data_IF_564149510089
#
_entry.id   IF_564149510089
#
_cell.length_a   1.000
_cell.length_b   1.000
_cell.length_c   1.000
_cell.angle_alpha   90.00
_cell.angle_beta   90.00
_cell.angle_gamma   90.00
#
_symmetry.space_group_name_H-M   'P 1'
#
loop_
_entity.id
_entity.type
_entity.pdbx_description
1 polymer ?
#
# COMPACT_ATOMS: atom_id res chain seq x y z
N UNK A 1 25.30 -31.86 -15.49
CA UNK A 1 24.92 -30.27 -14.37
C UNK A 1 23.89 -30.09 -15.44
N UNK A 2 22.88 -30.22 -14.58
CA UNK A 2 21.37 -29.40 -14.94
C UNK A 2 21.35 -28.53 -15.03
N UNK A 3 21.35 -27.31 -16.24
CA UNK A 3 21.78 -25.70 -15.77
C UNK A 3 20.39 -25.32 -15.86
N UNK A 4 19.27 -26.10 -15.96
CA UNK A 4 17.74 -26.00 -15.97
C UNK A 4 17.37 -26.13 -14.65
N UNK A 5 18.02 -26.82 -13.68
CA UNK A 5 17.82 -26.81 -12.40
C UNK A 5 18.75 -25.50 -11.77
N UNK A 6 19.29 -25.09 -12.18
CA UNK A 6 19.73 -23.74 -11.50
C UNK A 6 19.24 -22.42 -12.12
N UNK A 7 18.65 -22.65 -13.12
CA UNK A 7 18.20 -21.29 -13.18
C UNK A 7 16.76 -21.42 -13.53
N UNK A 8 16.02 -20.75 -13.14
CA UNK A 8 14.46 -20.98 -13.07
C UNK A 8 13.74 -20.46 -14.60
N UNK A 9 13.67 -21.13 -15.14
CA UNK A 9 12.91 -20.81 -16.55
C UNK A 9 11.88 -19.61 -16.63
N UNK A 10 11.23 -19.29 -15.34
CA UNK A 10 10.10 -18.57 -15.35
C UNK A 10 10.66 -17.08 -15.65
N UNK A 11 10.38 -15.94 -16.23
CA UNK A 11 10.69 -14.38 -16.53
C UNK A 11 10.47 -13.64 -15.45
N UNK A 12 9.79 -14.38 -14.18
CA UNK A 12 9.91 -13.28 -12.87
C UNK A 12 10.74 -13.76 -12.21
N UNK A 13 11.16 -14.58 -11.98
CA UNK A 13 12.64 -14.89 -11.05
C UNK A 13 13.96 -13.74 -11.79
N UNK A 14 13.94 -12.83 -12.89
CA UNK A 14 14.88 -12.16 -13.35
C UNK A 14 14.14 -10.57 -13.10
N UNK A 15 13.03 -10.33 -13.10
CA UNK A 15 12.28 -9.51 -13.10
C UNK A 15 13.34 -8.69 -11.61
N UNK A 16 12.65 -7.35 -11.68
CA UNK A 16 13.20 -6.31 -10.45
C UNK A 16 11.36 -6.15 -10.07
N UNK A 17 11.72 -6.76 -8.74
CA UNK A 17 10.37 -6.80 -7.84
C UNK A 17 10.40 -5.69 -7.06
N UNK A 18 10.94 -4.55 -7.28
CA UNK A 18 10.73 -3.53 -6.57
C UNK A 18 9.39 -2.63 -7.34
N UNK A 19 8.44 -2.57 -6.80
CA UNK A 19 7.20 -1.48 -6.79
C UNK A 19 7.33 0.23 -6.79
N UNK A 20 7.97 0.14 -5.48
CA UNK A 20 8.16 1.55 -4.84
C UNK A 20 9.66 1.42 -4.41
N UNK A 21 10.26 3.30 -4.73
CA UNK A 21 11.34 3.15 -3.89
C UNK A 21 11.54 5.05 -4.15
N UNK A 22 10.50 5.59 -2.58
CA UNK A 22 10.49 6.95 -2.28
C UNK A 22 11.03 6.63 -1.55
N UNK A 23 12.45 8.10 -1.27
CA UNK A 23 12.73 8.87 -0.18
C UNK A 23 11.64 9.70 0.61
N UNK A 24 11.74 9.83 1.76
CA UNK A 24 10.59 10.57 3.14
C UNK A 24 10.58 11.63 2.14
N UNK A 25 12.02 12.59 1.99
CA UNK A 25 12.15 14.00 1.29
C UNK A 25 11.17 14.31 0.39
N UNK A 26 10.76 13.65 -0.25
CA UNK A 26 10.57 13.54 -1.83
C UNK A 26 9.04 13.58 -2.00
N UNK A 27 8.50 12.92 -0.75
CA UNK A 27 6.63 12.47 -0.75
C UNK A 27 6.36 13.83 -0.09
N UNK A 28 5.47 14.17 -0.94
CA UNK A 28 4.49 15.37 -0.71
C UNK A 28 3.17 15.14 0.35
N UNK A 29 2.69 14.28 -0.35
CA UNK A 29 1.19 13.53 0.19
C UNK A 29 1.05 12.22 0.01
N UNK A 30 0.58 11.61 0.85
CA UNK A 30 0.59 10.09 1.85
C UNK A 30 -1.67 10.16 1.72
N UNK A 31 -2.24 9.79 0.82
CA UNK A 31 -3.57 9.68 0.92
C UNK A 31 -4.32 8.06 1.26
N UNK A 32 -4.89 7.88 2.01
CA UNK A 32 -5.10 6.40 2.68
C UNK A 32 -6.85 6.50 2.73
N UNK A 33 -7.21 5.56 2.10
CA UNK A 33 -9.01 4.95 1.91
C UNK A 33 -8.58 3.66 2.54
N UNK A 34 -9.35 3.46 3.67
CA UNK A 34 -9.08 2.10 4.46
C UNK A 34 -10.80 1.43 4.11
N UNK A 35 -10.74 0.15 4.70
CA UNK A 35 -12.10 -0.67 4.63
C UNK A 35 -12.99 -0.30 5.81
N UNK A 36 -12.42 0.55 6.49
CA UNK A 36 -13.11 0.92 7.93
C UNK A 36 -14.18 2.34 7.45
N UNK A 37 -13.69 2.74 5.92
CA UNK A 37 -14.47 3.69 6.11
C UNK A 37 -13.39 5.14 6.46
N UNK A 38 -12.42 4.70 6.90
CA UNK A 38 -11.82 6.20 7.39
C UNK A 38 -10.86 6.52 5.97
N UNK A 39 -10.91 8.00 5.78
CA UNK A 39 -10.44 8.48 4.22
C UNK A 39 -9.80 10.00 4.75
N UNK A 40 -8.30 9.55 5.04
CA UNK A 40 -6.95 10.70 5.55
C UNK A 40 -6.37 10.97 4.42
N UNK A 41 -5.60 11.89 5.04
CA UNK A 41 -4.21 12.79 4.27
C UNK A 41 -3.37 13.54 5.01
N UNK A 42 -2.01 12.69 5.24
CA UNK A 42 -0.83 13.34 5.43
C UNK A 42 -0.12 14.31 3.82
N UNK A 43 0.24 15.69 4.49
CA UNK A 43 0.97 16.44 3.81
C UNK A 43 1.82 17.05 4.49
N UNK A 44 3.41 17.27 3.29
CA UNK A 44 4.24 17.37 4.43
C UNK A 44 4.75 18.74 3.51
N UNK A 45 5.86 19.59 4.20
CA UNK A 45 5.70 20.88 3.93
C UNK A 45 7.19 20.72 3.29
N UNK A 46 7.90 21.48 2.95
CA UNK A 46 9.44 21.71 2.09
C UNK A 46 10.13 21.37 3.64
N UNK A 47 9.80 21.83 5.19
CA UNK A 47 10.63 21.84 6.46
C UNK A 47 10.56 20.70 6.50
N UNK A 48 9.49 19.28 6.59
CA UNK A 48 9.24 18.04 6.14
C UNK A 48 8.30 18.29 7.72
N UNK A 49 7.59 19.40 7.89
CA UNK A 49 6.35 19.25 9.08
C UNK A 49 5.17 18.58 8.36
N UNK A 50 4.83 17.65 9.11
CA UNK A 50 3.37 16.98 8.44
C UNK A 50 1.86 17.23 8.85
N UNK A 51 1.19 17.54 8.51
CA UNK A 51 -0.03 17.25 8.65
C UNK A 51 -0.77 16.67 8.24
N UNK A 52 -1.75 16.06 9.68
CA UNK A 52 -2.87 15.27 8.82
C UNK A 52 -4.45 15.67 8.52
N UNK A 53 -4.72 15.21 8.00
CA UNK A 53 -6.46 16.15 7.42
C UNK A 53 -7.59 14.96 7.33
N UNK A 54 -8.38 14.82 7.32
CA UNK A 54 -9.91 14.03 7.46
C UNK A 54 -9.90 14.74 5.50
N UNK A 55 -10.04 13.43 4.45
CA UNK A 55 -10.86 13.64 2.90
C UNK A 55 -12.30 13.90 2.89
N UNK A 56 -13.21 13.18 3.85
CA UNK A 56 -14.13 13.15 4.02
C UNK A 56 -15.02 13.23 4.88
N UNK A 57 -15.98 13.23 4.76
CA UNK A 57 -17.34 13.91 6.39
C UNK A 57 -17.08 12.97 7.04
N UNK A 58 -16.79 11.56 6.66
CA UNK A 58 -17.65 10.47 7.93
C UNK A 58 -16.18 10.32 8.75
N UNK A 59 -14.93 10.95 8.57
CA UNK A 59 -13.64 10.71 8.70
C UNK A 59 -13.34 11.77 10.21
N UNK A 60 -13.30 11.58 11.69
CA UNK A 60 -13.27 11.85 12.21
C UNK A 60 -11.64 12.07 12.99
N UNK A 61 -10.82 13.51 12.93
CA UNK A 61 -9.58 13.61 13.50
C UNK A 61 -9.51 12.92 15.20
N UNK A 62 -8.98 12.11 15.63
CA UNK A 62 -8.99 11.21 17.01
C UNK A 62 -8.51 13.02 18.00
N UNK A 63 -9.38 12.75 19.20
CA UNK A 63 -9.09 14.02 19.66
C UNK A 63 -7.81 13.61 20.81
N UNK A 64 -6.90 14.17 20.56
CA UNK A 64 -5.26 13.72 21.17
C UNK A 64 -4.28 14.64 20.20
N UNK A 65 -3.00 14.24 20.94
CA UNK A 65 -1.81 15.37 20.21
C UNK A 65 -1.14 14.27 19.22
N UNK A 66 -1.28 15.22 17.91
CA UNK A 66 -0.80 14.07 16.78
C UNK A 66 1.11 13.34 17.16
N UNK A 67 1.11 12.22 17.27
CA UNK A 67 2.68 11.30 16.85
C UNK A 67 2.90 11.40 15.96
N UNK A 68 3.95 12.84 15.69
CA UNK A 68 5.19 12.83 15.01
C UNK A 68 5.87 12.21 14.21
N UNK A 69 6.08 11.11 15.40
CA UNK A 69 7.65 10.45 15.07
C UNK A 69 6.38 8.78 14.26
N UNK A 70 5.55 9.07 14.53
CA UNK A 70 4.57 7.97 14.02
C UNK A 70 3.89 8.22 12.36
N UNK A 71 3.79 9.60 12.23
CA UNK A 71 3.55 10.21 11.16
C UNK A 71 4.83 10.07 9.57
N UNK A 72 6.11 10.59 10.27
CA UNK A 72 7.57 10.63 10.10
C UNK A 72 7.48 9.02 9.32
N UNK A 73 7.32 8.17 10.56
CA UNK A 73 7.95 6.77 10.30
C UNK A 73 6.95 6.53 8.64
N UNK A 74 5.90 6.64 9.01
CA UNK A 74 4.73 6.34 7.63
C UNK A 74 5.39 6.53 6.47
N UNK A 75 6.49 8.00 6.22
CA UNK A 75 7.15 8.37 5.27
C UNK A 75 8.22 7.44 3.95
N UNK A 76 8.90 6.77 5.64
CA UNK A 76 10.16 6.02 5.27
C UNK A 76 9.41 4.21 5.10
N UNK A 77 7.97 4.27 5.00
CA UNK A 77 7.46 2.68 4.54
C UNK A 77 7.47 2.76 3.15
N UNK A 78 7.23 3.79 2.15
CA UNK A 78 7.60 3.78 0.80
C UNK A 78 8.70 3.81 0.21
N UNK A 79 9.83 3.49 1.19
CA UNK A 79 11.24 2.85 0.36
C UNK A 79 11.68 1.37 0.30
N UNK A 80 11.65 1.29 -1.23
CA UNK A 80 11.20 -0.42 -1.53
C UNK A 80 10.50 -1.04 -1.09
N UNK A 81 9.53 -0.55 -1.31
CA UNK A 81 8.20 -1.60 -1.38
C UNK A 81 8.51 -2.48 -2.21
N UNK A 82 8.80 -3.82 -2.32
CA UNK A 82 8.36 -5.14 -3.10
C UNK A 82 7.68 -6.01 -2.79
N UNK A 83 7.32 -6.58 -4.78
CA UNK A 83 6.36 -7.83 -4.53
C UNK A 83 7.01 -9.00 -4.73
N UNK A 84 6.94 -10.31 -4.49
CA UNK A 84 7.20 -11.76 -4.29
C UNK A 84 6.92 -12.36 -5.68
N UNK A 85 5.76 -12.36 -6.44
CA UNK A 85 5.59 -12.77 -7.75
C UNK A 85 4.14 -12.21 -8.25
N UNK A 86 4.23 -11.67 -9.65
CA UNK A 86 3.38 -11.91 -10.37
C UNK A 86 2.03 -12.86 -10.38
N UNK A 87 0.84 -12.04 -11.09
CA UNK A 87 -0.24 -13.43 -10.67
C UNK A 87 -0.65 -13.73 -11.57
N UNK A 88 -0.77 -12.80 -12.63
CA UNK A 88 -1.69 -12.62 -13.92
C UNK A 88 -3.45 -12.50 -13.56
N UNK A 89 -3.33 -12.30 -12.52
CA UNK A 89 -4.87 -11.61 -12.22
C UNK A 89 -5.00 -10.29 -12.70
N UNK A 90 -6.16 -10.16 -13.93
CA UNK A 90 -6.09 -8.66 -14.19
C UNK A 90 -6.86 -7.74 -13.10
N UNK A 91 -6.58 -6.75 -13.42
CA UNK A 91 -7.06 -5.83 -12.81
C UNK A 91 -8.80 -5.84 -12.94
N UNK A 92 -9.38 -5.95 -13.44
CA UNK A 92 -10.84 -6.01 -13.98
C UNK A 92 -11.52 -7.35 -13.09
N UNK A 93 -10.63 -7.87 -13.24
CA UNK A 93 -11.06 -9.70 -12.26
C UNK A 93 -11.45 -8.67 -10.19
N UNK A 94 -10.28 -7.85 -10.24
CA UNK A 94 -10.37 -7.76 -8.53
C UNK A 94 -11.48 -6.34 -8.87
N UNK A 95 -11.24 -5.20 -9.68
CA UNK A 95 -12.61 -4.36 -9.30
C UNK A 95 -14.15 -4.86 -10.39
N UNK A 96 -14.10 -5.53 -10.73
CA UNK A 96 -15.60 -5.42 -11.55
C UNK A 96 -16.44 -6.57 -10.77
N UNK A 97 -15.67 -7.10 -9.66
CA UNK A 97 -16.66 -8.37 -9.10
C UNK A 97 -17.67 -7.98 -7.73
N UNK A 98 -18.94 -7.62 -8.05
CA UNK A 98 -20.03 -7.08 -6.83
C UNK A 98 -20.01 -8.08 -5.92
N UNK A 99 -18.84 -8.72 -5.43
CA UNK A 99 -18.91 -10.07 -3.88
C UNK A 99 -17.30 -10.31 -3.67
N UNK A 100 -16.41 -9.68 -5.00
CA UNK A 100 -14.73 -9.91 -4.42
C UNK A 100 -14.44 -8.29 -3.79
N UNK A 101 -15.30 -7.70 -4.03
CA UNK A 101 -14.78 -6.56 -3.58
C UNK A 101 -13.97 -6.01 -2.17
N UNK A 102 -13.52 -7.31 -1.68
CA UNK A 102 -12.70 -7.00 -0.08
C UNK A 102 -11.57 -5.91 -0.07
N UNK A 103 -11.62 -5.07 -1.14
CA UNK A 103 -10.59 -4.12 -0.88
C UNK A 103 -10.30 -3.30 0.74
N UNK A 104 -8.97 -4.18 0.84
CA UNK A 104 -8.52 -3.47 2.06
C UNK A 104 -7.94 -2.20 2.55
N UNK A 105 -7.20 -1.36 1.43
CA UNK A 105 -7.07 -0.48 1.05
C UNK A 105 -6.69 0.66 -0.39
N UNK A 106 -6.52 1.21 -0.46
CA UNK A 106 -6.34 2.03 -1.41
C UNK A 106 -5.19 3.30 -0.79
N UNK A 107 -3.76 2.93 -1.47
CA UNK A 107 -3.05 3.94 -0.60
C UNK A 107 -2.55 5.10 -2.12
N UNK A 108 -2.35 6.85 -2.14
CA UNK A 108 -1.91 7.32 -2.83
C UNK A 108 -0.63 8.20 -2.42
N UNK A 109 0.24 8.78 -3.12
CA UNK A 109 1.36 8.91 -2.98
C UNK A 109 1.57 10.26 -3.96
N UNK A 110 2.04 11.30 -3.59
CA UNK A 110 2.66 12.51 -4.74
C UNK A 110 3.54 12.77 -3.95
N UNK A 111 4.33 12.76 -5.22
CA UNK A 111 5.57 13.64 -4.59
C UNK A 111 5.98 15.13 -5.20
N UNK A 112 7.10 15.58 -4.25
CA UNK A 112 6.96 16.80 -4.71
C UNK A 112 7.39 17.05 -5.98
N UNK A 113 7.90 16.51 -6.98
CA UNK A 113 8.09 16.59 -8.34
C UNK A 113 6.45 16.18 -9.28
N UNK A 114 5.66 15.84 -8.69
CA UNK A 114 4.24 15.73 -9.14
C UNK A 114 3.94 14.69 -9.84
N UNK A 115 5.05 13.73 -9.14
CA UNK A 115 4.80 11.86 -10.05
C UNK A 115 3.58 11.37 -8.95
N UNK A 116 2.72 10.57 -8.88
CA UNK A 116 1.98 10.26 -8.49
C UNK A 116 1.64 7.80 -8.72
N UNK A 117 1.94 7.84 -7.06
CA UNK A 117 1.57 6.30 -7.01
C UNK A 117 0.26 6.32 -6.36
N UNK A 118 -0.02 4.77 -6.98
CA UNK A 118 -1.04 4.20 -6.17
C UNK A 118 -0.67 2.40 -5.86
N UNK A 119 -1.51 2.59 -4.23
CA UNK A 119 -1.56 0.72 -4.30
C UNK A 119 -2.89 0.58 -3.55
N UNK A 120 -3.45 -0.60 -4.61
CA UNK A 120 -4.77 -0.80 -4.24
C UNK A 120 -4.74 -2.22 -3.83
N UNK A 121 -4.76 -2.54 -2.23
CA UNK A 121 -4.79 -3.53 -1.25
C UNK A 121 -5.80 -4.72 -1.30
N UNK A 122 -5.85 -5.84 -1.58
CA UNK A 122 -6.84 -6.51 -1.79
C UNK A 122 -6.54 -7.89 -0.64
N UNK A 123 -7.45 -8.59 -0.07
CA UNK A 123 -7.13 -10.16 0.40
C UNK A 123 -6.35 -11.17 -0.50
N UNK A 124 -5.66 -11.80 -0.83
CA UNK A 124 -4.61 -13.16 -1.17
C UNK A 124 -5.33 -14.13 -0.42
N UNK A 125 -5.66 -15.07 -1.78
CA UNK A 125 -6.58 -16.51 -0.82
C UNK A 125 -5.36 -17.69 -2.23
N UNK A 126 -4.78 -18.29 -1.42
CA UNK A 126 -4.14 -19.78 -2.06
C UNK A 126 -4.82 -20.02 -3.15
N UNK A 127 -6.43 -20.75 -3.22
CA UNK A 127 -7.16 -21.20 -3.29
C UNK A 127 -8.41 -20.63 -3.61
N UNK A 128 -9.31 -20.88 -4.20
CA UNK A 128 -10.83 -20.33 -4.48
C UNK A 128 -11.73 -20.88 -3.15
N UNK A 129 -12.17 -19.78 -2.77
CA UNK A 129 -12.82 -20.21 -0.85
C UNK A 129 -12.00 -20.70 -0.03
N UNK A 130 -10.85 -20.64 0.22
CA UNK A 130 -10.02 -20.62 0.96
C UNK A 130 -9.34 -19.07 1.87
N UNK A 131 -9.26 -19.52 3.08
CA UNK A 131 -9.56 -17.81 4.13
C UNK A 131 -8.24 -17.31 3.67
N UNK A 132 -8.36 -15.75 3.52
CA UNK A 132 -7.22 -15.59 3.08
C UNK A 132 -6.04 -15.42 4.17
N UNK A 133 -4.92 -15.45 3.07
CA UNK A 133 -3.56 -15.13 3.65
C UNK A 133 -3.01 -14.35 4.81
N UNK A 134 -2.25 -14.72 5.60
CA UNK A 134 -2.13 -13.92 6.58
C UNK A 134 -0.91 -13.07 6.61
N UNK A 135 -0.02 -13.77 5.57
CA UNK A 135 1.12 -12.70 5.70
C UNK A 135 1.70 -12.03 4.12
N UNK A 136 0.21 -11.97 3.13
CA UNK A 136 0.22 -11.59 1.58
C UNK A 136 -1.05 -10.96 1.02
N UNK A 137 -0.97 -10.56 0.60
CA UNK A 137 -1.78 -9.60 -0.12
C UNK A 137 -2.00 -9.56 -1.76
N UNK A 138 -3.07 -9.88 -2.30
CA UNK A 138 -2.73 -9.04 -3.92
C UNK A 138 -3.05 -7.33 -3.69
N UNK A 139 -2.16 -7.09 -4.96
CA UNK A 139 -1.48 -5.25 -4.97
C UNK A 139 -1.78 -4.90 -6.21
N UNK A 140 -2.66 -4.26 -6.59
CA UNK A 140 -2.98 -3.10 -7.78
C UNK A 140 -1.83 -2.11 -7.55
N UNK A 141 -0.56 -2.15 -8.71
CA UNK A 141 0.09 -0.92 -8.61
C UNK A 141 -0.18 0.10 -9.65
N UNK A 142 -0.32 1.37 -9.12
CA UNK A 142 -0.57 2.02 -11.28
C UNK A 142 -1.61 2.21 -11.77
N UNK A 143 -2.29 1.44 -11.41
CA UNK A 143 -3.29 0.71 -12.05
C UNK A 143 -2.93 0.25 -13.40
N UNK A 144 -1.95 -0.93 -13.21
CA UNK A 144 -1.19 -1.69 -13.95
C UNK A 144 -2.06 -2.96 -13.96
N UNK A 145 -1.85 -3.86 -15.33
CA UNK A 145 -2.90 -4.26 -15.96
C UNK A 145 -3.58 -6.17 -15.15
N UNK A 146 -2.38 -6.40 -13.91
CA UNK A 146 -2.02 -7.08 -13.38
C UNK A 146 -2.01 -6.97 -11.95
N UNK A 147 -2.57 -7.76 -11.19
CA UNK A 147 -1.70 -7.67 -9.81
C UNK A 147 -1.20 -8.60 -9.36
N UNK A 148 -0.11 -8.17 -8.71
CA UNK A 148 1.42 -8.40 -7.65
C UNK A 148 0.90 -9.15 -6.06
N UNK A 149 1.25 -10.32 -6.03
CA UNK A 149 1.85 -10.39 -4.68
C UNK A 149 2.48 -9.93 -4.06
N UNK A 150 2.01 -9.46 -2.92
CA UNK A 150 3.58 -8.15 -1.74
C UNK A 150 3.24 -8.81 -0.43
N UNK A 151 4.29 -9.11 0.20
CA UNK A 151 4.24 -9.24 2.10
C UNK A 151 3.55 -8.73 2.58
N UNK A 152 3.25 -9.13 3.78
CA UNK A 152 2.10 -7.71 4.29
C UNK A 152 3.30 -7.03 5.18
N UNK A 153 4.26 -7.21 5.56
CA UNK A 153 5.71 -6.37 6.37
C UNK A 153 5.76 -5.27 5.23
N UNK A 154 5.65 -5.05 3.92
CA UNK A 154 5.24 -3.74 3.45
C UNK A 154 4.12 -2.67 3.99
N UNK A 155 3.27 -3.32 4.06
CA UNK A 155 1.48 -2.68 3.55
C UNK A 155 0.63 -2.79 5.31
N UNK A 156 1.51 -3.23 6.19
CA UNK A 156 0.92 -3.41 7.83
C UNK A 156 1.00 -1.99 7.95
N UNK A 157 1.74 -1.00 8.49
CA UNK A 157 1.83 0.47 8.76
C UNK A 157 1.10 1.19 8.03
N UNK A 158 1.10 0.73 6.47
CA UNK A 158 0.20 1.39 5.45
C UNK A 158 -1.17 1.48 5.49
N UNK A 159 -1.55 0.41 6.18
CA UNK A 159 -3.23 0.36 6.18
C UNK A 159 -3.64 0.30 7.31
N UNK A 160 -2.51 0.97 8.64
CA UNK A 160 -3.16 1.48 9.92
C UNK A 160 -3.92 2.64 9.95
N UNK A 161 -5.29 2.83 10.90
CA UNK A 161 -6.18 3.60 11.04
C UNK A 161 -5.77 4.85 11.93
N UNK A 162 -6.49 5.88 11.68
CA UNK A 162 -6.18 6.84 12.33
C UNK A 162 -5.44 6.80 13.75
N UNK A 163 -5.92 6.20 14.41
CA UNK A 163 -5.65 5.75 15.74
C UNK A 163 -3.92 5.91 16.47
N UNK A 164 -3.59 5.67 15.27
CA UNK A 164 -2.24 4.86 15.58
C UNK A 164 -1.61 6.45 15.07
N UNK A 165 -1.55 7.57 15.01
CA UNK A 165 -0.85 8.29 14.45
C UNK A 165 -1.09 9.77 15.44
N UNK A 166 -2.40 9.36 16.46
CA UNK A 166 -2.65 10.74 17.56
C UNK A 166 -2.30 9.61 18.76
N UNK A 167 -2.32 10.68 19.68
CA UNK A 167 -1.45 9.59 21.20
C UNK A 167 -2.99 9.67 22.12
N UNK A 168 -3.13 8.82 22.90
CA UNK A 168 -4.09 8.91 24.26
C UNK A 168 -3.94 9.76 24.86
N UNK A 169 -4.91 10.37 25.08
CA UNK A 169 -5.21 11.50 26.59
C UNK A 169 -4.17 11.12 27.70
#
# INVERSE_FOLDING_TARGET
LDLARIFSATPDHYRDHLLMDLRPSDISTIEMELASGEFFRFRQDSEGNILCMPVNEQTILPEGKANELSMKLLFSYFTSIRFEQSTGIPADSLLGSPGQSGKLATIRVESFDGEHYSLQVFPYHETAGAEPDLFRALVLFNEEQDAVIVNYIYLDVLMRGLSHYFGEK
#
